data_IF_379012195203
#
_entry.id   IF_379012195203
#
_cell.length_a   1.000
_cell.length_b   1.000
_cell.length_c   1.000
_cell.angle_alpha   90.00
_cell.angle_beta   90.00
_cell.angle_gamma   90.00
#
_symmetry.space_group_name_H-M   'P 1'
#
loop_
_entity.id
_entity.type
_entity.pdbx_description
1 polymer ?
#
# COMPACT_ATOMS: atom_id res chain seq x y z
N UNK A 1 13.50 -5.83 -37.50
CA UNK A 1 15.06 -6.14 -36.87
C UNK A 1 15.76 -6.01 -35.48
N UNK A 2 15.22 -4.72 -35.11
CA UNK A 2 15.99 -3.67 -33.87
C UNK A 2 15.10 -4.32 -32.82
N UNK A 3 13.92 -4.63 -32.59
CA UNK A 3 13.35 -4.93 -31.69
C UNK A 3 13.57 -5.64 -30.64
N UNK A 4 13.81 -7.19 -31.46
CA UNK A 4 13.68 -8.52 -30.97
C UNK A 4 15.13 -8.72 -30.39
N UNK A 5 16.08 -7.96 -31.09
CA UNK A 5 17.54 -8.21 -30.53
C UNK A 5 17.77 -7.35 -29.06
N UNK A 6 16.74 -6.09 -29.02
CA UNK A 6 16.48 -5.39 -27.76
C UNK A 6 15.74 -6.28 -26.54
N UNK A 7 14.46 -6.54 -26.77
CA UNK A 7 14.07 -7.46 -26.00
C UNK A 7 14.84 -9.24 -25.24
N UNK A 8 15.64 -9.20 -26.14
CA UNK A 8 16.70 -10.51 -25.88
C UNK A 8 17.66 -9.93 -25.04
N UNK A 9 18.16 -8.80 -25.56
CA UNK A 9 18.98 -8.22 -24.26
C UNK A 9 19.14 -7.60 -23.28
N UNK A 10 17.48 -7.23 -22.81
CA UNK A 10 16.73 -6.87 -21.73
C UNK A 10 16.59 -8.21 -20.98
N UNK A 11 16.34 -9.20 -21.24
CA UNK A 11 15.57 -10.86 -20.69
C UNK A 11 16.93 -11.46 -20.24
N UNK A 12 18.40 -11.20 -21.19
CA UNK A 12 19.52 -11.63 -20.55
C UNK A 12 20.10 -10.92 -19.49
N UNK A 13 19.90 -9.54 -19.64
CA UNK A 13 20.39 -8.68 -18.22
C UNK A 13 19.74 -8.82 -17.11
N UNK A 14 18.05 -9.17 -17.17
CA UNK A 14 17.72 -9.90 -15.60
C UNK A 14 17.82 -11.00 -15.42
N UNK A 15 18.25 -11.97 -16.45
CA UNK A 15 18.73 -13.55 -15.94
C UNK A 15 19.82 -13.31 -15.41
N UNK A 16 21.02 -12.66 -15.78
CA UNK A 16 22.11 -12.30 -14.85
C UNK A 16 21.90 -11.68 -13.89
N UNK A 17 21.23 -10.83 -13.71
CA UNK A 17 20.59 -9.39 -12.44
C UNK A 17 20.34 -10.69 -11.34
N UNK A 18 19.29 -12.07 -11.69
CA UNK A 18 18.79 -12.53 -10.49
C UNK A 18 19.52 -13.68 -9.85
N UNK A 19 20.84 -14.33 -11.03
CA UNK A 19 21.41 -15.15 -11.21
C UNK A 19 22.32 -14.62 -10.13
N UNK A 20 23.06 -13.08 -10.41
CA UNK A 20 24.02 -12.51 -9.06
C UNK A 20 23.63 -11.97 -7.86
N UNK A 21 22.48 -11.80 -7.78
CA UNK A 21 21.56 -11.64 -6.45
C UNK A 21 21.28 -13.04 -5.60
N UNK A 22 20.96 -14.05 -6.20
CA UNK A 22 20.83 -15.42 -5.81
C UNK A 22 22.64 -16.10 -5.14
N UNK A 23 23.66 -15.78 -5.85
CA UNK A 23 24.78 -15.86 -5.91
C UNK A 23 24.86 -15.10 -4.44
N UNK A 24 24.89 -13.54 -4.52
CA UNK A 24 25.27 -12.84 -3.32
C UNK A 24 24.35 -13.05 -1.71
N UNK A 25 22.80 -13.66 -2.24
CA UNK A 25 22.41 -13.96 -1.01
C UNK A 25 23.41 -15.51 -0.19
N UNK A 26 23.87 -15.94 -1.62
CA UNK A 26 24.35 -17.44 -0.79
C UNK A 26 25.89 -17.21 -0.41
N UNK A 27 26.53 -16.41 -0.62
CA UNK A 27 27.78 -15.57 -0.61
C UNK A 27 27.54 -14.58 1.30
N UNK A 28 26.57 -14.72 1.38
CA UNK A 28 26.01 -14.07 2.92
C UNK A 28 26.67 -12.70 2.66
N UNK A 29 26.77 -11.63 1.23
CA UNK A 29 26.82 -10.47 1.29
C UNK A 29 25.72 -9.32 0.98
N UNK A 30 24.38 -9.90 1.66
CA UNK A 30 23.40 -8.82 1.02
C UNK A 30 22.80 -8.76 2.55
N UNK A 31 23.50 -7.64 3.39
CA UNK A 31 23.34 -7.30 4.45
C UNK A 31 21.63 -6.70 4.45
N UNK A 32 20.68 -7.62 5.03
CA UNK A 32 19.46 -6.79 5.40
C UNK A 32 19.82 -5.77 6.43
N UNK A 33 19.72 -4.32 5.99
CA UNK A 33 19.23 -3.05 6.74
C UNK A 33 18.00 -3.55 7.36
N UNK A 34 18.17 -4.01 8.79
CA UNK A 34 17.13 -3.58 9.75
C UNK A 34 17.07 -2.92 10.13
N UNK A 35 16.68 -1.67 9.52
CA UNK A 35 16.67 -0.48 10.82
C UNK A 35 15.15 0.34 9.55
N UNK A 36 14.09 0.68 10.52
CA UNK A 36 13.24 1.63 11.11
C UNK A 36 12.19 1.93 10.68
N UNK A 37 10.86 1.70 10.83
CA UNK A 37 10.19 2.59 11.44
C UNK A 37 8.65 2.04 11.78
N UNK A 38 8.56 2.21 13.54
CA UNK A 38 7.29 2.49 13.91
C UNK A 38 5.81 1.86 13.59
N UNK A 39 5.20 0.87 14.32
CA UNK A 39 3.95 0.60 14.41
C UNK A 39 3.76 -0.74 14.99
N UNK A 40 2.90 -1.04 16.00
CA UNK A 40 2.34 -2.23 16.10
C UNK A 40 1.28 -2.50 15.34
N UNK A 41 1.18 -3.55 14.40
CA UNK A 41 -0.17 -4.18 14.46
C UNK A 41 0.58 -5.65 13.79
N UNK A 42 1.22 -6.05 14.41
CA UNK A 42 1.58 -7.49 14.38
C UNK A 42 0.30 -8.21 14.76
N UNK A 43 -0.31 -9.03 14.04
CA UNK A 43 -1.19 -10.19 14.53
C UNK A 43 -2.17 -9.97 13.25
N UNK A 44 -1.45 -11.28 12.19
CA UNK A 44 -1.97 -12.19 11.08
C UNK A 44 -0.94 -13.11 10.58
N UNK A 45 -0.17 -14.08 11.87
CA UNK A 45 0.62 -14.78 10.96
C UNK A 45 -0.17 -15.78 10.32
N UNK A 46 0.25 -16.30 9.39
CA UNK A 46 -0.30 -17.81 8.20
C UNK A 46 -1.67 -18.50 8.26
N UNK A 47 -2.15 -18.10 6.98
CA UNK A 47 -3.37 -19.44 6.65
C UNK A 47 -3.47 -19.07 5.35
N UNK A 48 -3.31 -20.05 4.56
CA UNK A 48 -3.55 -20.12 3.00
C UNK A 48 -4.80 -19.62 2.42
N UNK A 49 -4.68 -18.60 2.05
CA UNK A 49 -5.83 -18.29 0.69
C UNK A 49 -5.35 -17.22 -0.02
N UNK A 50 -4.96 -17.10 -1.02
CA UNK A 50 -4.94 -16.43 -2.03
C UNK A 50 -6.20 -15.49 -2.29
N UNK A 51 -5.94 -14.49 -0.97
CA UNK A 51 -6.84 -13.55 -0.97
C UNK A 51 -6.74 -12.58 -1.96
N UNK A 52 -7.26 -12.48 -3.60
CA UNK A 52 -7.08 -11.48 -4.16
C UNK A 52 -7.44 -9.86 -3.29
N UNK A 53 -6.11 -9.74 -2.92
CA UNK A 53 -5.74 -8.04 -2.16
C UNK A 53 -6.02 -7.25 -3.43
N UNK A 54 -7.52 -6.90 -4.03
CA UNK A 54 -7.45 -6.57 -4.72
C UNK A 54 -7.09 -4.80 -3.75
N UNK A 55 -6.08 -4.04 -4.25
CA UNK A 55 -5.53 -3.11 -3.91
C UNK A 55 -6.06 -1.71 -4.07
N UNK A 56 -7.42 -1.74 -3.54
CA UNK A 56 -8.49 -0.57 -3.84
C UNK A 56 -7.74 0.10 -3.51
N UNK A 57 -7.47 1.32 -4.46
CA UNK A 57 -7.44 2.64 -4.76
C UNK A 57 -7.73 3.58 -3.72
N UNK A 58 -7.39 3.41 -2.80
CA UNK A 58 -8.65 5.24 -2.50
C UNK A 58 -8.38 6.00 -2.76
N UNK A 59 -10.15 6.32 -3.34
CA UNK A 59 -10.27 7.24 -4.34
C UNK A 59 -10.30 8.68 -3.97
N UNK A 60 -9.99 8.79 -2.26
CA UNK A 60 -10.25 9.99 -1.77
C UNK A 60 -8.26 10.47 -1.48
N UNK A 61 -7.75 11.56 -2.04
CA UNK A 61 -6.42 11.91 -2.30
C UNK A 61 -6.15 12.14 -0.51
N UNK A 62 -5.04 11.89 -0.13
CA UNK A 62 -4.24 11.94 0.96
C UNK A 62 -4.64 13.09 1.97
N UNK A 63 -4.52 14.21 1.67
CA UNK A 63 -4.52 15.21 2.35
C UNK A 63 -6.53 15.35 3.14
N UNK A 64 -6.87 15.01 2.30
CA UNK A 64 -8.71 15.21 2.44
C UNK A 64 -8.72 14.03 3.34
N UNK A 65 -8.39 12.59 3.44
CA UNK A 65 -8.31 11.46 4.27
C UNK A 65 -7.55 12.52 5.71
N UNK A 66 -6.43 12.84 5.56
CA UNK A 66 -6.10 13.86 6.45
C UNK A 66 -7.08 15.11 7.66
N UNK A 67 -7.57 15.88 6.46
CA UNK A 67 -8.62 16.39 7.09
C UNK A 67 -9.59 15.88 7.52
N UNK A 68 -10.17 15.34 7.02
CA UNK A 68 -11.19 14.46 7.34
C UNK A 68 -11.14 13.86 8.59
N UNK A 69 -10.11 13.04 9.12
CA UNK A 69 -9.60 12.47 10.36
C UNK A 69 -9.38 14.12 11.74
N UNK A 70 -8.70 14.84 11.60
CA UNK A 70 -8.71 15.75 11.98
C UNK A 70 -10.21 17.11 12.38
N UNK A 71 -11.04 16.81 11.61
CA UNK A 71 -12.07 17.39 11.75
C UNK A 71 -13.12 16.03 12.81
N UNK A 72 -13.35 14.99 12.42
CA UNK A 72 -13.81 14.09 13.00
C UNK A 72 -13.29 13.64 14.19
N UNK A 73 -12.27 14.28 14.33
CA UNK A 73 -11.43 13.99 15.71
C UNK A 73 -11.17 11.79 15.62
N UNK A 74 -11.32 11.01 14.61
CA UNK A 74 -11.06 9.95 14.52
C UNK A 74 -9.88 9.73 14.13
N UNK A 75 -9.43 8.19 14.72
CA UNK A 75 -7.98 8.19 14.50
C UNK A 75 -8.02 7.20 12.60
N UNK A 76 -9.29 5.94 12.79
CA UNK A 76 -9.14 5.35 11.79
C UNK A 76 -10.35 5.95 10.78
N UNK A 77 -9.71 5.72 9.39
CA UNK A 77 -10.73 6.44 7.90
C UNK A 77 -12.41 5.51 8.14
N UNK A 78 -12.60 4.78 8.09
CA UNK A 78 -13.88 4.05 8.32
C UNK A 78 -14.81 5.08 9.17
N UNK A 79 -14.39 4.99 10.64
CA UNK A 79 -15.04 5.59 11.95
C UNK A 79 -15.37 7.20 11.33
N UNK A 80 -13.77 8.00 10.38
CA UNK A 80 -13.90 9.19 10.55
C UNK A 80 -15.46 9.51 8.96
N UNK A 81 -15.43 8.35 8.00
CA UNK A 81 -16.12 8.64 7.24
C UNK A 81 -17.95 8.38 7.59
N UNK A 82 -17.74 6.93 8.74
CA UNK A 82 -19.11 6.60 8.98
C UNK A 82 -19.71 7.90 10.10
N UNK A 83 -18.97 9.01 10.92
CA UNK A 83 -19.59 9.81 11.37
C UNK A 83 -19.80 10.82 10.44
N UNK A 84 -18.73 11.16 9.97
CA UNK A 84 -19.30 12.35 8.55
C UNK A 84 -20.45 12.14 7.67
N UNK A 85 -20.83 10.63 7.34
CA UNK A 85 -22.08 10.47 6.49
C UNK A 85 -23.46 10.41 7.47
N UNK A 86 -22.78 10.36 9.08
CA UNK A 86 -23.88 10.00 9.88
C UNK A 86 -24.32 11.60 10.12
N UNK A 87 -23.41 13.04 10.20
CA UNK A 87 -23.88 13.82 10.51
C UNK A 87 -24.33 14.47 9.13
N UNK A 88 -24.13 14.44 7.76
CA UNK A 88 -24.42 14.66 6.61
C UNK A 88 -26.19 14.23 6.58
N UNK A 89 -26.37 12.82 7.19
CA UNK A 89 -27.92 12.53 6.64
C UNK A 89 -28.61 12.73 8.28
N UNK A 90 -28.10 13.49 9.16
CA UNK A 90 -28.89 13.65 10.16
C UNK A 90 -29.45 15.46 10.26
N UNK A 91 -28.31 16.18 9.58
CA UNK A 91 -28.60 17.26 9.79
C UNK A 91 -28.87 18.33 8.26
N UNK A 92 -28.17 17.54 7.45
CA UNK A 92 -27.89 17.75 6.45
C UNK A 92 -29.20 18.73 5.35
N UNK A 93 -30.44 17.98 6.50
CA UNK A 93 -31.84 18.91 6.12
C UNK A 93 -32.14 20.47 6.72
N UNK A 94 -31.13 20.92 7.56
CA UNK A 94 -31.21 21.86 8.69
C UNK A 94 -30.88 23.06 8.29
N UNK A 95 -30.23 23.36 6.87
CA UNK A 95 -29.73 24.41 6.48
C UNK A 95 -30.31 25.06 5.44
N UNK A 96 -31.87 24.32 5.28
CA UNK A 96 -32.31 24.92 3.89
C UNK A 96 -33.75 24.92 4.10
N UNK A 97 -34.15 25.67 5.00
CA UNK A 97 -35.26 26.38 6.25
C UNK A 97 -35.28 27.96 6.52
#
# INVERSE_FOLDING_TARGET
MKLITAIKMIEEREKQKRKAEKEMRRNGMLLKNDNNKENPDSLLGEGNEPKNLVHVQSIFPQDDIIALKVKTREAHVREAISKAVYYYLRFGNEDTS
#
